data_IF_165696209404
#
_entry.id   IF_165696209404
#
_cell.length_a   1.000
_cell.length_b   1.000
_cell.length_c   1.000
_cell.angle_alpha   90.00
_cell.angle_beta   90.00
_cell.angle_gamma   90.00
#
_symmetry.space_group_name_H-M   'P 1'
#
loop_
_entity.id
_entity.type
_entity.pdbx_description
1 polymer ?
#
# COMPACT_ATOMS: atom_id res chain seq x y z
N UNK A 1 -38.70 7.05 67.97
CA UNK A 1 -37.57 5.87 67.62
C UNK A 1 -38.16 4.81 66.49
N UNK A 2 -39.19 4.18 66.60
CA UNK A 2 -39.53 3.16 65.61
C UNK A 2 -39.89 3.61 64.03
N UNK A 3 -40.35 4.86 63.83
CA UNK A 3 -40.49 5.23 62.74
C UNK A 3 -39.60 5.75 62.45
N UNK A 4 -38.62 6.00 62.67
CA UNK A 4 -37.15 6.38 62.08
C UNK A 4 -36.42 4.73 61.43
N UNK A 5 -36.94 3.89 61.98
CA UNK A 5 -35.70 2.73 61.85
C UNK A 5 -36.84 1.84 60.53
N UNK A 6 -38.18 2.02 60.51
CA UNK A 6 -38.78 1.61 59.23
C UNK A 6 -38.61 2.68 57.96
N UNK A 7 -38.32 3.87 58.22
CA UNK A 7 -37.92 4.91 57.34
C UNK A 7 -36.35 4.48 56.15
N UNK A 8 -35.04 3.69 57.42
CA UNK A 8 -33.97 3.55 57.25
C UNK A 8 -33.78 2.05 56.52
N UNK A 9 -35.08 0.99 57.01
CA UNK A 9 -35.14 0.12 56.24
C UNK A 9 -35.92 -0.14 54.77
N UNK A 10 -37.04 1.28 54.55
CA UNK A 10 -37.41 1.07 53.37
C UNK A 10 -36.34 1.69 52.02
N UNK A 11 -35.35 2.44 52.56
CA UNK A 11 -34.42 3.13 51.30
C UNK A 11 -33.65 2.13 52.03
N UNK A 12 -32.64 0.98 52.39
CA UNK A 12 -31.62 0.08 52.34
C UNK A 12 -32.90 -1.00 51.46
N UNK A 13 -33.76 -1.40 51.66
CA UNK A 13 -34.38 -2.16 51.00
C UNK A 13 -34.51 -1.58 49.36
N UNK A 14 -35.21 -0.69 49.30
CA UNK A 14 -34.81 0.16 47.62
C UNK A 14 -33.74 0.44 47.24
N UNK A 15 -32.30 0.48 47.81
CA UNK A 15 -30.93 0.83 47.21
C UNK A 15 -30.41 -0.89 47.19
N UNK A 16 -31.24 -2.26 48.01
CA UNK A 16 -30.77 -3.21 47.63
C UNK A 16 -31.47 -3.71 45.85
N UNK A 17 -32.70 -3.45 45.82
CA UNK A 17 -33.41 -4.12 44.69
C UNK A 17 -33.06 -2.94 43.57
N UNK A 18 -31.98 -1.51 43.62
CA UNK A 18 -31.69 -0.74 42.17
C UNK A 18 -30.63 -1.25 42.32
N UNK A 19 -29.59 -1.54 42.98
CA UNK A 19 -28.18 -1.99 43.32
C UNK A 19 -28.36 -3.41 41.84
N UNK A 20 -28.65 -4.56 41.70
CA UNK A 20 -29.36 -5.84 40.37
C UNK A 20 -29.65 -4.76 39.54
N UNK A 21 -30.54 -3.84 39.28
CA UNK A 21 -30.83 -3.32 38.67
C UNK A 21 -30.19 -2.35 37.66
N UNK A 22 -28.97 -1.47 38.55
CA UNK A 22 -28.18 -1.41 37.01
C UNK A 22 -26.97 -2.32 36.99
N UNK A 23 -26.76 -3.12 37.86
CA UNK A 23 -25.64 -4.18 37.28
C UNK A 23 -26.43 -5.37 35.81
N UNK A 24 -27.53 -5.24 36.08
CA UNK A 24 -28.49 -5.81 34.84
C UNK A 24 -28.93 -4.91 33.51
N UNK A 25 -28.79 -3.72 33.39
CA UNK A 25 -28.54 -3.03 32.55
C UNK A 25 -27.20 -2.44 32.56
N UNK A 26 -26.40 -3.06 32.12
CA UNK A 26 -25.23 -2.32 31.79
C UNK A 26 -25.32 -1.06 30.98
N UNK A 27 -25.37 0.19 31.72
CA UNK A 27 -25.66 1.17 31.00
C UNK A 27 -24.34 1.15 29.53
N UNK A 28 -24.79 0.84 28.54
CA UNK A 28 -24.13 0.87 27.15
C UNK A 28 -23.77 2.13 27.20
N UNK A 29 -22.71 2.60 27.80
CA UNK A 29 -21.55 3.82 27.79
C UNK A 29 -21.93 3.74 26.23
N UNK A 30 -22.17 4.78 25.92
CA UNK A 30 -22.45 5.75 24.25
C UNK A 30 -20.93 6.07 23.98
N UNK A 31 -19.65 5.35 24.11
CA UNK A 31 -18.32 5.51 23.70
C UNK A 31 -18.48 6.14 22.21
N UNK A 32 -17.57 7.04 22.15
CA UNK A 32 -17.20 7.49 21.02
C UNK A 32 -16.49 6.69 20.45
N UNK A 33 -16.53 6.35 19.24
CA UNK A 33 -15.57 5.52 17.90
C UNK A 33 -15.12 6.94 17.98
N UNK A 34 -13.40 6.32 18.44
CA UNK A 34 -11.83 7.35 18.10
C UNK A 34 -11.68 7.05 16.74
N UNK A 35 -11.26 7.36 15.35
CA UNK A 35 -10.78 7.67 14.39
C UNK A 35 -9.64 8.35 14.03
N UNK A 36 -8.46 7.96 13.36
CA UNK A 36 -7.40 8.90 13.14
C UNK A 36 -7.06 8.28 11.74
N UNK A 37 -6.61 9.10 10.53
CA UNK A 37 -5.74 8.59 9.90
C UNK A 37 -5.22 10.21 9.12
N UNK A 38 -4.71 9.71 7.92
CA UNK A 38 -3.90 10.94 7.57
C UNK A 38 -4.61 11.52 5.72
N UNK A 39 -4.22 12.60 5.43
CA UNK A 39 -5.25 13.24 4.24
C UNK A 39 -4.20 13.17 2.82
N UNK A 40 -2.91 13.00 3.32
CA UNK A 40 -2.05 12.78 2.01
C UNK A 40 -2.19 11.81 1.22
N UNK A 41 -2.27 11.73 0.10
CA UNK A 41 -2.31 9.67 -0.59
C UNK A 41 -0.83 9.26 -0.43
N UNK A 42 -0.29 8.39 0.05
CA UNK A 42 0.95 7.94 0.01
C UNK A 42 1.34 7.46 -1.51
N UNK A 43 0.44 7.30 -2.62
CA UNK A 43 0.64 6.67 -4.06
C UNK A 43 0.56 7.92 -4.54
N UNK A 44 -0.31 9.34 -4.82
CA UNK A 44 -0.32 10.08 -5.93
C UNK A 44 -0.63 11.35 -4.88
N UNK A 45 0.26 12.68 -5.71
CA UNK A 45 0.00 14.38 -4.58
C UNK A 45 -1.08 14.52 -5.18
N UNK A 46 -1.96 14.45 -5.95
CA UNK A 46 -2.66 14.76 -6.29
C UNK A 46 -4.26 14.64 -5.94
N UNK A 47 -4.48 13.57 -4.91
CA UNK A 47 -5.82 13.00 -4.33
C UNK A 47 -5.55 12.74 -2.83
N UNK A 48 -6.16 13.21 -2.16
CA UNK A 48 -6.36 13.27 -0.40
C UNK A 48 -7.15 11.41 -0.09
N UNK A 49 -7.35 11.04 1.32
CA UNK A 49 -8.25 9.96 2.03
C UNK A 49 -9.43 10.21 2.26
N UNK A 50 -10.15 9.38 2.10
CA UNK A 50 -12.17 10.05 1.99
C UNK A 50 -12.21 10.38 3.54
N UNK A 51 -11.31 9.95 4.48
CA UNK A 51 -11.94 10.18 5.89
C UNK A 51 -13.21 10.97 6.63
N UNK A 52 -13.49 12.12 5.88
CA UNK A 52 -14.54 12.68 6.24
C UNK A 52 -15.83 12.01 5.24
N UNK A 53 -15.73 11.40 3.83
CA UNK A 53 -16.81 10.71 3.67
C UNK A 53 -17.05 9.03 4.50
N UNK A 54 -15.88 8.60 4.94
CA UNK A 54 -16.15 7.41 5.75
C UNK A 54 -16.84 7.99 7.03
N UNK A 55 -16.58 9.10 7.71
CA UNK A 55 -17.22 9.34 8.96
C UNK A 55 -18.79 10.03 8.81
N UNK A 56 -18.99 10.54 7.92
CA UNK A 56 -20.43 10.67 6.71
C UNK A 56 -20.90 9.79 6.51
N UNK A 57 -20.82 8.46 5.56
CA UNK A 57 -21.29 7.22 5.72
C UNK A 57 -21.36 6.41 7.13
N UNK A 58 -20.43 6.01 8.03
CA UNK A 58 -20.66 5.65 9.57
C UNK A 58 -22.00 6.63 9.89
N UNK A 59 -22.10 7.67 10.18
CA UNK A 59 -23.19 8.64 10.70
C UNK A 59 -24.13 8.07 10.23
N UNK A 60 -24.56 7.87 8.80
CA UNK A 60 -25.92 7.62 8.40
C UNK A 60 -26.08 6.18 8.43
N UNK A 61 -25.44 4.94 8.32
CA UNK A 61 -25.55 3.72 8.52
C UNK A 61 -26.01 4.01 10.63
N UNK A 62 -25.30 5.07 11.18
CA UNK A 62 -25.26 4.18 12.48
C UNK A 62 -25.76 5.61 13.14
N UNK A 63 -26.99 6.34 12.99
CA UNK A 63 -26.92 7.82 13.57
C UNK A 63 -27.21 7.91 15.02
N UNK A 64 -27.46 7.16 15.86
CA UNK A 64 -27.29 6.70 16.98
C UNK A 64 -25.77 6.55 18.03
N UNK A 65 -24.74 6.40 17.22
CA UNK A 65 -23.50 6.26 17.73
C UNK A 65 -22.56 7.37 17.20
N UNK A 66 -21.70 7.92 18.36
CA UNK A 66 -20.69 8.82 17.96
C UNK A 66 -19.51 8.45 17.81
N UNK A 67 -19.08 9.51 16.96
CA UNK A 67 -17.53 8.97 16.01
C UNK A 67 -16.89 10.41 16.16
N UNK A 68 -15.69 10.01 16.58
CA UNK A 68 -14.69 11.52 16.13
C UNK A 68 -13.61 10.67 15.50
N UNK A 69 -12.81 11.85 14.84
CA UNK A 69 -11.81 12.09 14.08
C UNK A 69 -10.84 12.79 14.37
N UNK A 70 -9.59 12.01 14.30
CA UNK A 70 -8.04 12.90 14.15
C UNK A 70 -7.82 12.92 12.59
N UNK A 71 -7.29 13.55 12.07
CA UNK A 71 -6.76 13.21 10.72
C UNK A 71 -5.63 14.49 10.91
N UNK A 72 -4.24 14.19 10.51
CA UNK A 72 -3.49 15.08 10.09
C UNK A 72 -3.06 15.33 8.27
N UNK A 73 -2.52 16.36 8.09
CA UNK A 73 -3.05 16.90 6.77
C UNK A 73 -1.53 15.90 6.11
N UNK A 74 -0.37 15.72 6.82
CA UNK A 74 1.06 15.19 5.66
C UNK A 74 1.01 13.50 6.24
N UNK A 75 1.72 12.88 5.81
CA UNK A 75 1.72 11.46 6.50
C UNK A 75 2.77 11.75 7.76
N UNK A 76 3.97 12.40 7.49
CA UNK A 76 4.92 12.71 8.69
C UNK A 76 4.43 13.01 9.52
N UNK A 77 3.73 14.21 10.05
CA UNK A 77 2.94 14.68 10.89
C UNK A 77 2.33 13.56 11.58
N UNK A 78 1.48 12.96 10.90
CA UNK A 78 0.54 11.36 11.50
C UNK A 78 1.55 10.71 11.84
N UNK A 79 2.56 10.30 11.03
CA UNK A 79 3.18 9.21 11.88
C UNK A 79 4.16 9.37 13.05
N UNK A 80 4.56 10.91 13.77
CA UNK A 80 4.91 11.29 14.72
C UNK A 80 3.30 11.24 15.39
N UNK A 81 2.39 11.85 15.21
CA UNK A 81 1.22 12.04 16.32
C UNK A 81 0.84 10.20 17.01
N UNK A 82 0.59 9.49 15.77
CA UNK A 82 0.24 8.11 16.16
C UNK A 82 1.20 7.00 16.98
N UNK A 83 2.21 7.41 16.42
CA UNK A 83 3.61 6.73 17.16
C UNK A 83 3.63 7.19 18.19
N UNK A 84 3.52 8.26 18.98
CA UNK A 84 3.18 9.07 20.39
C UNK A 84 2.06 8.28 20.72
N UNK A 85 1.15 8.38 20.56
CA UNK A 85 0.12 7.99 21.25
C UNK A 85 -0.34 6.71 21.18
N UNK A 86 0.29 5.73 20.22
CA UNK A 86 0.78 4.44 20.43
C UNK A 86 2.02 4.27 21.99
N UNK A 87 2.41 5.06 21.96
CA UNK A 87 3.83 4.71 23.16
C UNK A 87 3.00 4.85 24.59
N UNK A 88 2.34 6.12 24.35
CA UNK A 88 1.42 6.03 25.39
C UNK A 88 0.45 5.47 25.83
N UNK A 89 -0.09 4.26 25.23
CA UNK A 89 -0.97 3.59 25.28
C UNK A 89 -2.82 4.42 25.02
N UNK A 90 -2.58 5.59 24.51
CA UNK A 90 -3.68 6.35 23.81
C UNK A 90 -3.83 5.85 22.30
N UNK A 91 -3.43 4.97 21.57
CA UNK A 91 -4.15 4.90 20.46
C UNK A 91 -5.28 5.15 20.04
N UNK A 92 -6.36 5.66 19.23
CA UNK A 92 -7.39 5.64 18.53
C UNK A 92 -8.24 4.04 18.52
N UNK A 93 -9.57 3.90 18.19
CA UNK A 93 -10.08 2.36 18.83
C UNK A 93 -9.65 1.92 17.22
N UNK A 94 -9.94 2.59 15.88
CA UNK A 94 -9.19 2.68 14.71
C UNK A 94 -8.19 3.38 14.05
N UNK A 95 -6.74 3.37 13.40
CA UNK A 95 -6.62 4.21 13.01
C UNK A 95 -6.06 3.31 11.81
N UNK A 96 -5.35 4.32 10.61
CA UNK A 96 -4.85 3.93 9.33
C UNK A 96 -3.35 4.26 9.09
N UNK A 97 -2.60 3.05 8.54
CA UNK A 97 -1.40 3.12 8.66
C UNK A 97 -0.49 3.17 7.34
N UNK A 98 0.78 3.98 6.85
CA UNK A 98 0.98 3.25 5.63
C UNK A 98 1.64 2.13 5.86
N UNK A 99 2.53 1.63 4.78
CA UNK A 99 3.27 0.69 4.64
C UNK A 99 4.06 0.55 5.19
N UNK A 100 5.02 1.88 5.40
CA UNK A 100 6.29 1.91 6.12
C UNK A 100 6.06 2.40 7.33
N UNK A 101 4.73 2.88 7.87
CA UNK A 101 4.71 2.62 9.26
C UNK A 101 4.44 1.50 9.95
N UNK A 102 3.62 0.75 9.33
CA UNK A 102 3.11 -0.58 9.34
C UNK A 102 4.73 -1.57 9.82
N UNK A 103 5.54 -1.27 8.74
CA UNK A 103 6.71 -2.22 8.84
C UNK A 103 7.47 -1.54 9.73
N UNK A 104 7.19 -0.23 10.78
CA UNK A 104 8.57 0.71 11.16
C UNK A 104 8.04 -0.37 12.69
N UNK A 105 6.62 -0.26 12.76
CA UNK A 105 6.36 -0.70 14.30
C UNK A 105 6.10 -2.41 14.59
N UNK A 106 5.55 -2.80 13.76
CA UNK A 106 6.46 -4.54 13.22
C UNK A 106 7.72 -4.72 13.70
N UNK A 107 8.53 -4.43 12.93
CA UNK A 107 10.11 -4.77 13.30
C UNK A 107 10.60 -4.78 14.54
N UNK A 108 9.79 -3.34 15.48
CA UNK A 108 10.00 -2.69 16.67
C UNK A 108 8.89 -3.66 17.89
N UNK A 109 8.63 -5.43 17.07
CA UNK A 109 7.65 -5.80 17.85
C UNK A 109 6.33 -5.40 18.41
N UNK A 110 6.06 -3.89 17.99
CA UNK A 110 5.21 -3.22 19.00
C UNK A 110 3.97 -3.53 18.46
N UNK A 111 3.89 -4.56 17.26
CA UNK A 111 2.40 -4.72 17.22
C UNK A 111 1.57 -5.60 17.79
N UNK A 112 1.88 -6.31 18.40
CA UNK A 112 1.24 -7.39 19.02
C UNK A 112 0.78 -6.39 20.50
N UNK A 113 1.57 -5.17 20.90
CA UNK A 113 0.58 -4.40 21.75
C UNK A 113 -0.10 -3.85 21.22
N UNK A 114 -0.58 -3.08 20.10
CA UNK A 114 -1.35 -2.80 19.73
C UNK A 114 -2.42 -3.05 19.06
N UNK A 115 -2.68 -4.50 18.73
CA UNK A 115 -4.12 -4.54 17.49
C UNK A 115 -4.71 -5.78 18.16
N UNK A 116 -5.91 -5.91 17.96
CA UNK A 116 -6.53 -7.11 18.28
C UNK A 116 -6.85 -7.87 16.76
N UNK A 117 -5.50 -8.99 17.04
CA UNK A 117 -5.80 -9.53 15.80
C UNK A 117 -6.66 -10.83 15.51
N UNK A 118 -7.43 -11.58 16.21
CA UNK A 118 -8.42 -13.08 16.34
C UNK A 118 -8.99 -12.65 15.25
N UNK A 119 -9.77 -12.17 15.26
CA UNK A 119 -10.98 -12.03 14.88
C UNK A 119 -11.14 -11.30 13.37
N UNK A 120 -9.82 -10.94 12.62
CA UNK A 120 -9.39 -10.05 11.28
C UNK A 120 -9.55 -11.24 10.20
N UNK A 121 -8.98 -11.85 10.42
CA UNK A 121 -8.80 -12.82 9.26
C UNK A 121 -10.20 -13.60 9.13
N UNK A 122 -11.15 -13.90 9.61
CA UNK A 122 -12.40 -14.32 9.22
C UNK A 122 -13.02 -13.16 8.22
N UNK A 123 -12.41 -11.65 9.40
CA UNK A 123 -13.46 -10.59 8.47
C UNK A 123 -12.18 -10.68 7.01
N UNK A 124 -11.54 -10.16 6.74
CA UNK A 124 -10.55 -10.57 5.21
C UNK A 124 -11.47 -11.82 4.42
N UNK A 125 -11.37 -12.57 4.87
CA UNK A 125 -12.20 -14.17 4.02
C UNK A 125 -13.04 -13.66 3.79
N UNK A 126 -14.56 -13.08 4.82
CA UNK A 126 -15.55 -13.16 4.30
C UNK A 126 -15.80 -11.41 3.23
N UNK A 127 -14.78 -10.54 3.12
CA UNK A 127 -14.76 -9.50 2.72
C UNK A 127 -14.02 -9.87 1.33
N UNK A 128 -13.53 -11.17 1.16
CA UNK A 128 -12.45 -11.84 -0.24
C UNK A 128 -11.62 -10.61 -0.70
N UNK A 129 -10.83 -10.02 0.74
CA UNK A 129 -9.69 -9.34 0.13
C UNK A 129 -9.03 -10.50 -0.52
N UNK A 130 -7.82 -9.76 -1.53
CA UNK A 130 -7.08 -10.32 -1.95
C UNK A 130 -5.92 -11.30 -0.83
N UNK A 131 -5.87 -12.68 -0.82
CA UNK A 131 -4.81 -13.06 -0.20
C UNK A 131 -3.23 -12.57 -0.05
N UNK A 132 -2.46 -12.36 -1.06
CA UNK A 132 -1.48 -11.63 -0.62
C UNK A 132 -1.51 -10.67 -0.14
N UNK A 133 -2.59 -9.16 0.08
CA UNK A 133 -2.29 -8.35 0.60
C UNK A 133 -2.76 -9.09 2.48
N UNK A 134 -3.30 -10.03 2.73
CA UNK A 134 -3.69 -10.84 4.02
C UNK A 134 -2.35 -10.89 4.55
N UNK A 135 -1.79 -11.47 3.59
CA UNK A 135 -0.41 -12.66 4.04
C UNK A 135 0.24 -11.14 4.33
N UNK A 136 0.72 -10.18 3.86
CA UNK A 136 1.69 -8.90 4.21
C UNK A 136 1.29 -8.14 5.39
N UNK A 137 -0.28 -8.11 5.58
CA UNK A 137 -1.00 -7.04 7.05
C UNK A 137 -0.53 -8.45 7.88
N UNK A 138 -0.18 -9.81 7.93
CA UNK A 138 0.56 -10.59 9.20
C UNK A 138 1.87 -10.63 9.96
N UNK A 139 1.98 -11.47 10.65
CA UNK A 139 3.10 -12.15 11.16
C UNK A 139 3.04 -13.78 11.13
N UNK A 140 3.46 -14.90 10.51
CA UNK A 140 3.42 -16.06 10.95
C UNK A 140 1.71 -16.12 10.43
N UNK A 141 1.08 -16.57 11.30
CA UNK A 141 -0.10 -17.27 11.08
C UNK A 141 -1.39 -16.06 11.34
N UNK A 142 -0.76 -14.45 12.56
CA UNK A 142 -1.41 -13.79 12.61
C UNK A 142 -1.60 -12.23 12.11
N UNK A 143 -3.08 -12.06 11.83
CA UNK A 143 -2.85 -10.65 10.98
C UNK A 143 -3.28 -9.44 11.85
N UNK A 144 -2.49 -8.44 11.91
CA UNK A 144 -2.53 -7.23 12.42
C UNK A 144 -2.98 -6.17 11.94
N UNK A 145 -3.70 -6.02 10.65
CA UNK A 145 -3.69 -4.95 9.89
C UNK A 145 -4.94 -5.33 8.75
N UNK A 146 -5.75 -4.68 8.45
CA UNK A 146 -6.34 -5.26 7.41
C UNK A 146 -6.02 -3.88 6.13
N UNK A 147 -5.90 -4.50 4.85
CA UNK A 147 -5.35 -3.66 3.87
C UNK A 147 -6.64 -3.07 3.51
N UNK A 148 -6.73 -1.91 2.73
CA UNK A 148 -7.75 -0.80 2.45
C UNK A 148 -8.03 -0.27 1.26
N UNK A 149 -6.65 0.41 0.89
CA UNK A 149 -6.25 0.74 -0.42
C UNK A 149 -5.25 0.11 -1.12
N UNK A 150 -4.70 -0.56 -2.12
CA UNK A 150 -3.39 -0.39 -2.65
C UNK A 150 -3.03 -0.15 -3.65
N UNK A 151 -1.92 0.19 -4.60
CA UNK A 151 -1.51 0.95 -5.87
C UNK A 151 -0.33 -0.36 -6.54
N UNK A 152 -0.35 -0.20 -7.49
CA UNK A 152 1.09 -0.96 -7.80
C UNK A 152 1.47 -0.51 -9.43
N UNK A 153 3.02 -0.72 -10.13
CA UNK A 153 3.35 -0.43 -10.98
C UNK A 153 3.34 -1.20 -12.17
N UNK A 154 2.66 -0.52 -13.19
CA UNK A 154 2.43 -0.86 -14.59
C UNK A 154 2.95 -0.13 -15.50
N UNK A 155 2.95 -0.93 -16.69
CA UNK A 155 3.19 -0.16 -18.12
C UNK A 155 2.20 0.51 -18.78
N UNK A 156 2.26 2.00 -18.78
CA UNK A 156 1.44 2.55 -19.15
C UNK A 156 2.09 2.36 -21.06
N UNK A 157 1.58 2.45 -22.26
CA UNK A 157 1.58 1.89 -23.28
C UNK A 157 0.75 3.07 -24.29
N UNK A 158 1.32 4.31 -25.19
CA UNK A 158 0.48 4.73 -26.07
C UNK A 158 0.02 4.03 -27.68
N UNK A 159 -0.75 3.50 -27.48
CA UNK A 159 -1.33 2.70 -28.94
C UNK A 159 -0.96 3.45 -30.01
N UNK A 160 -1.61 4.14 -29.84
CA UNK A 160 -0.94 5.20 -31.65
C UNK A 160 0.51 5.01 -31.54
N UNK A 161 1.52 5.51 -31.18
CA UNK A 161 2.80 6.00 -31.01
C UNK A 161 2.96 4.56 -31.14
N UNK A 162 2.72 3.51 -31.23
CA UNK A 162 3.49 2.10 -30.98
C UNK A 162 3.02 1.61 -32.49
N UNK A 163 1.79 1.92 -32.78
CA UNK A 163 1.35 1.71 -34.48
C UNK A 163 2.08 2.23 -35.34
N UNK A 164 2.20 3.74 -35.00
CA UNK A 164 3.53 4.68 -35.44
C UNK A 164 4.55 4.08 -36.13
N UNK A 165 5.27 2.97 -34.97
CA UNK A 165 6.33 2.60 -35.44
C UNK A 165 6.65 0.79 -35.90
N UNK A 166 5.01 0.38 -36.29
CA UNK A 166 4.23 -0.85 -36.98
C UNK A 166 4.35 -1.89 -36.10
N UNK A 167 4.07 -1.77 -34.81
CA UNK A 167 3.45 -2.43 -33.97
C UNK A 167 2.19 -2.59 -33.18
N UNK A 168 1.59 -3.27 -33.57
CA UNK A 168 -0.08 -3.36 -33.51
C UNK A 168 -0.06 -3.44 -31.93
N UNK A 169 0.20 -4.22 -31.57
CA UNK A 169 -0.36 -4.25 -29.74
C UNK A 169 1.19 -5.22 -29.45
N UNK A 170 1.01 -5.29 -27.66
CA UNK A 170 1.71 -5.49 -26.97
C UNK A 170 0.98 -6.58 -26.34
N UNK A 171 2.24 -7.72 -26.21
CA UNK A 171 1.20 -9.20 -25.27
C UNK A 171 1.21 -9.42 -23.86
N UNK A 172 -0.37 -9.24 -23.30
CA UNK A 172 -0.16 -9.39 -21.82
C UNK A 172 0.80 -10.23 -21.00
N UNK A 173 1.59 -10.95 -21.83
CA UNK A 173 2.40 -12.26 -21.09
C UNK A 173 4.23 -11.86 -21.92
N UNK A 174 4.44 -10.10 -22.07
CA UNK A 174 5.57 -9.95 -22.57
C UNK A 174 6.35 -10.04 -21.50
N UNK A 175 7.54 -10.07 -22.12
CA UNK A 175 9.28 -10.20 -21.57
C UNK A 175 10.01 -9.65 -21.82
N UNK A 176 11.36 -9.61 -21.17
CA UNK A 176 12.20 -8.13 -21.09
C UNK A 176 12.79 -8.39 -22.73
N UNK A 177 12.95 -9.70 -23.40
CA UNK A 177 13.21 -9.76 -24.81
C UNK A 177 12.10 -8.80 -25.72
N UNK A 178 10.83 -8.93 -25.40
CA UNK A 178 10.03 -8.52 -26.34
C UNK A 178 10.17 -6.45 -26.48
N UNK A 179 10.13 -6.54 -25.02
CA UNK A 179 10.05 -4.84 -24.43
C UNK A 179 11.45 -4.51 -25.30
N UNK A 180 12.65 -5.21 -25.25
CA UNK A 180 14.03 -4.68 -25.48
C UNK A 180 13.98 -4.49 -27.35
N UNK A 181 13.44 -5.52 -27.80
CA UNK A 181 13.16 -5.64 -29.57
C UNK A 181 12.16 -4.51 -29.77
N UNK A 182 11.07 -4.21 -28.91
CA UNK A 182 10.44 -3.05 -29.46
C UNK A 182 11.37 -1.53 -29.06
N UNK A 183 11.87 -1.20 -27.93
CA UNK A 183 12.68 0.01 -27.57
C UNK A 183 13.56 -0.33 -28.70
N UNK A 184 14.32 -1.31 -29.47
CA UNK A 184 15.38 -1.13 -30.63
C UNK A 184 14.48 -0.46 -32.14
N UNK A 185 13.34 -0.78 -32.37
CA UNK A 185 12.71 -0.18 -33.28
C UNK A 185 12.29 1.37 -32.59
N UNK A 186 11.64 2.01 -31.80
CA UNK A 186 11.15 2.93 -31.06
C UNK A 186 12.38 4.06 -31.18
N UNK A 187 14.26 4.10 -30.42
CA UNK A 187 15.19 4.06 -29.86
C UNK A 187 15.68 5.02 -31.39
N UNK A 188 15.33 4.82 -32.88
CA UNK A 188 15.68 5.96 -33.98
C UNK A 188 15.11 7.27 -33.44
N UNK A 189 14.17 7.57 -32.63
CA UNK A 189 13.89 8.69 -32.60
C UNK A 189 14.56 9.58 -30.79
N UNK A 190 15.81 8.70 -29.86
CA UNK A 190 16.08 9.31 -28.80
C UNK A 190 15.20 9.30 -27.74
N UNK A 191 14.22 8.17 -27.52
CA UNK A 191 13.28 8.16 -26.44
C UNK A 191 14.30 7.07 -25.72
N UNK A 192 14.01 7.85 -24.27
CA UNK A 192 14.86 6.47 -23.41
C UNK A 192 13.57 5.68 -22.98
N UNK A 193 13.72 4.65 -22.18
CA UNK A 193 13.10 3.84 -21.90
C UNK A 193 12.75 3.96 -19.86
N UNK A 194 11.36 4.13 -20.50
CA UNK A 194 10.88 3.74 -18.80
C UNK A 194 10.52 2.90 -17.87
N UNK A 195 11.95 2.29 -17.54
CA UNK A 195 12.19 1.21 -16.79
C UNK A 195 13.40 1.11 -15.84
N UNK A 196 13.12 1.18 -14.52
CA UNK A 196 14.00 1.37 -13.42
C UNK A 196 14.84 -0.07 -13.23
N UNK A 197 15.85 0.01 -12.79
CA UNK A 197 16.23 -1.24 -11.96
C UNK A 197 15.44 -2.20 -10.80
N UNK A 198 15.04 -1.18 -9.78
CA UNK A 198 14.07 -1.74 -9.09
C UNK A 198 12.98 -2.25 -9.78
N UNK A 199 12.21 -1.94 -10.81
CA UNK A 199 11.46 -2.49 -11.46
C UNK A 199 11.53 -3.86 -12.07
N UNK A 200 13.08 -3.77 -12.32
CA UNK A 200 13.53 -4.71 -13.33
C UNK A 200 14.29 -6.28 -12.23
N UNK A 201 14.26 -5.90 -11.15
CA UNK A 201 14.33 -7.03 -10.10
C UNK A 201 13.41 -7.59 -9.88
N UNK A 202 12.46 -6.93 -9.39
CA UNK A 202 11.17 -7.90 -9.14
C UNK A 202 10.56 -7.99 -10.31
N UNK A 203 10.27 -7.92 -11.36
CA UNK A 203 10.33 -8.31 -12.78
C UNK A 203 10.98 -9.65 -13.16
N UNK A 204 12.12 -9.88 -12.44
CA UNK A 204 12.82 -10.86 -12.28
C UNK A 204 13.20 -12.14 -11.03
N UNK A 205 12.14 -11.76 -11.05
CA UNK A 205 11.86 -12.68 -9.22
C UNK A 205 12.52 -12.21 -8.43
N UNK A 206 13.47 -11.03 -8.19
CA UNK A 206 14.49 -10.55 -7.09
C UNK A 206 13.75 -10.34 -6.60
N UNK A 207 14.71 -9.80 -5.34
CA UNK A 207 14.25 -8.90 -4.19
C UNK A 207 15.08 -7.96 -3.64
N UNK A 208 15.52 -7.05 -3.33
CA UNK A 208 17.18 -6.34 -3.04
C UNK A 208 17.04 -6.28 -1.91
N UNK A 209 16.38 -5.89 -0.58
CA UNK A 209 16.10 -6.32 0.81
C UNK A 209 14.74 -7.16 1.14
N UNK A 210 15.04 -7.74 2.26
CA UNK A 210 13.61 -8.48 2.49
C UNK A 210 12.44 -7.37 3.00
N UNK A 211 11.09 -7.52 3.36
CA UNK A 211 10.25 -6.76 3.51
C UNK A 211 10.49 -6.23 5.14
N UNK A 212 11.52 -6.53 5.91
CA UNK A 212 11.51 -6.40 7.41
C UNK A 212 12.77 -5.64 7.53
N UNK A 213 13.95 -5.32 6.20
CA UNK A 213 14.97 -4.80 6.44
C UNK A 213 16.12 -5.53 6.78
N UNK A 214 15.91 -7.13 6.76
CA UNK A 214 17.18 -7.83 8.13
C UNK A 214 18.28 -8.39 6.52
N UNK A 215 17.85 -8.62 5.73
CA UNK A 215 18.79 -9.56 4.65
C UNK A 215 18.63 -8.74 3.55
N UNK A 216 19.68 -8.54 2.91
CA UNK A 216 20.00 -7.79 1.35
C UNK A 216 20.28 -8.74 0.63
N UNK A 217 19.93 -8.80 -0.81
CA UNK A 217 19.97 -9.90 -1.90
C UNK A 217 20.96 -9.23 -3.05
N UNK A 218 21.53 -8.36 -2.61
CA UNK A 218 22.26 -7.05 -3.72
C UNK A 218 23.10 -7.92 -4.92
N UNK A 219 23.89 -9.17 -4.09
CA UNK A 219 24.71 -9.92 -4.81
C UNK A 219 23.89 -11.65 -5.36
N UNK A 220 22.82 -11.60 -5.40
CA UNK A 220 21.79 -12.20 -6.05
C UNK A 220 21.77 -12.50 -7.62
N UNK A 221 21.47 -13.45 -8.10
CA UNK A 221 21.74 -13.61 -9.94
C UNK A 221 20.51 -12.67 -10.35
N UNK A 222 19.97 -12.73 -9.54
CA UNK A 222 18.98 -11.91 -10.07
C UNK A 222 18.53 -10.72 -9.92
N UNK A 223 19.16 -10.27 -8.93
CA UNK A 223 19.68 -8.69 -8.93
C UNK A 223 20.27 -7.97 -10.12
N UNK A 224 21.60 -8.76 -9.93
CA UNK A 224 22.54 -8.88 -10.81
C UNK A 224 22.16 -8.25 -12.29
N UNK A 225 21.38 -9.26 -12.81
CA UNK A 225 21.10 -9.91 -13.92
C UNK A 225 19.92 -8.38 -14.50
N UNK A 226 19.35 -7.99 -13.37
CA UNK A 226 18.27 -7.28 -13.97
C UNK A 226 19.01 -5.60 -13.97
N UNK A 227 20.00 -5.25 -13.31
CA UNK A 227 20.60 -4.04 -12.81
C UNK A 227 21.50 -3.84 -14.25
N UNK A 228 22.34 -5.18 -14.98
CA UNK A 228 23.02 -5.29 -15.51
C UNK A 228 21.84 -5.24 -17.23
N UNK A 229 20.43 -5.66 -17.12
CA UNK A 229 19.74 -5.51 -18.10
C UNK A 229 19.14 -4.28 -18.22
N UNK A 230 18.58 -3.37 -17.37
CA UNK A 230 18.75 -1.92 -17.83
C UNK A 230 19.58 -1.17 -18.16
N UNK A 231 20.85 -0.98 -17.32
CA UNK A 231 22.13 -0.44 -17.67
C UNK A 231 22.60 -0.77 -19.43
N UNK A 232 22.70 -2.29 -19.84
CA UNK A 232 22.60 -2.59 -21.25
C UNK A 232 21.41 -1.60 -22.36
N UNK A 233 20.05 -1.52 -21.52
CA UNK A 233 19.12 -1.34 -22.28
C UNK A 233 19.17 0.26 -22.85
N UNK A 234 19.35 1.26 -21.31
CA UNK A 234 20.20 2.65 -21.62
C UNK A 234 21.15 2.71 -22.11
N UNK A 235 22.12 1.80 -23.10
CA UNK A 235 23.16 2.28 -23.75
C UNK A 235 24.69 2.01 -23.09
N UNK A 236 24.36 1.63 -21.38
CA UNK A 236 25.97 1.50 -20.94
C UNK A 236 25.95 3.17 -20.05
N UNK A 237 25.09 4.11 -19.95
CA UNK A 237 24.78 5.24 -19.64
C UNK A 237 24.14 5.66 -17.94
N UNK A 238 23.08 4.63 -17.50
CA UNK A 238 21.89 4.96 -16.83
C UNK A 238 21.68 3.51 -16.34
N UNK A 239 20.82 3.62 -15.35
CA UNK A 239 20.00 2.41 -14.39
C UNK A 239 18.81 3.31 -14.45
N UNK A 240 18.77 3.79 -14.58
CA UNK A 240 17.73 5.21 -13.89
C UNK A 240 16.70 5.68 -15.22
N UNK A 241 15.73 5.83 -15.49
CA UNK A 241 14.99 6.79 -16.02
C UNK A 241 14.77 8.31 -15.50
N UNK A 242 15.02 8.81 -16.64
CA UNK A 242 14.43 10.69 -16.00
C UNK A 242 13.18 10.59 -15.70
N UNK A 243 12.26 11.51 -14.84
CA UNK A 243 10.83 11.46 -14.81
C UNK A 243 10.40 11.94 -16.42
N UNK A 244 9.47 11.92 -17.23
CA UNK A 244 9.09 12.07 -18.45
C UNK A 244 7.68 12.32 -18.09
N UNK A 245 6.91 12.50 -19.62
CA UNK A 245 5.59 13.49 -19.76
C UNK A 245 5.04 12.13 -21.09
N UNK A 246 4.44 11.34 -20.36
CA UNK A 246 3.51 10.14 -21.38
C UNK A 246 2.52 10.97 -21.57
N UNK A 247 1.86 12.02 -20.54
CA UNK A 247 0.62 12.96 -20.91
C UNK A 247 1.12 13.76 -22.53
N UNK A 248 2.09 14.27 -22.38
CA UNK A 248 2.34 15.34 -23.64
C UNK A 248 2.45 14.29 -24.73
N UNK A 249 2.33 12.95 -24.52
CA UNK A 249 2.19 12.03 -25.92
C UNK A 249 2.93 11.59 -26.40
N UNK A 250 4.70 12.19 -26.04
CA UNK A 250 5.68 11.53 -26.59
C UNK A 250 6.40 10.32 -26.50
N UNK A 251 5.59 9.71 -25.55
CA UNK A 251 6.45 8.40 -24.97
C UNK A 251 5.60 7.54 -25.18
N UNK A 252 6.27 5.75 -26.07
CA UNK A 252 5.61 4.60 -26.20
C UNK A 252 5.25 4.10 -25.13
N UNK A 253 6.59 3.63 -23.71
CA UNK A 253 5.96 3.04 -22.82
C UNK A 253 6.72 4.00 -21.38
N UNK A 254 5.79 4.12 -20.37
CA UNK A 254 6.14 4.94 -19.35
C UNK A 254 6.03 3.98 -18.29
N UNK A 255 6.68 3.63 -17.09
CA UNK A 255 6.88 2.81 -15.64
C UNK A 255 5.60 4.02 -15.04
N UNK A 256 4.48 3.93 -14.92
CA UNK A 256 3.47 4.13 -13.64
C UNK A 256 3.28 3.77 -12.70
N UNK A 257 2.43 4.87 -11.86
CA UNK A 257 1.42 3.76 -10.66
C UNK A 257 0.11 3.72 -11.50
N UNK A 258 -0.52 3.17 -10.57
CA UNK A 258 -2.11 2.78 -11.17
C UNK A 258 -2.88 4.19 -10.82
N UNK A 259 -2.33 4.46 -9.67
CA UNK A 259 -3.30 5.62 -9.17
C UNK A 259 -2.60 7.27 -10.24
N UNK A 260 -1.61 6.84 -10.48
CA UNK A 260 -1.18 8.00 -11.58
C UNK A 260 -1.76 8.52 -12.75
N UNK A 261 -2.13 6.78 -13.12
CA UNK A 261 -3.07 6.55 -14.48
C UNK A 261 -4.28 7.08 -14.53
N UNK A 262 -4.99 7.25 -13.04
CA UNK A 262 -6.11 7.06 -13.00
C UNK A 262 -6.78 9.10 -13.19
N UNK A 263 -5.72 9.54 -12.58
CA UNK A 263 -5.27 11.11 -13.00
C UNK A 263 -4.66 11.77 -14.03
N UNK A 264 -4.54 10.37 -14.93
CA UNK A 264 -3.85 10.89 -16.50
C UNK A 264 -5.52 11.70 -17.43
N UNK A 265 -4.89 12.62 -17.62
CA UNK A 265 -6.57 13.09 -19.00
C UNK A 265 -5.86 12.96 -20.22
N UNK A 266 -5.80 11.28 -20.38
CA UNK A 266 -5.30 10.84 -22.20
C UNK A 266 -6.65 9.85 -22.43
N UNK A 267 -6.81 10.05 -23.86
CA UNK A 267 -7.75 9.28 -24.10
C UNK A 267 -7.50 7.80 -24.36
N UNK A 268 -8.44 7.31 -23.08
CA UNK A 268 -8.79 6.06 -22.84
C UNK A 268 -8.77 4.72 -24.16
N UNK A 269 -9.15 5.11 -25.25
CA UNK A 269 -8.66 4.30 -26.82
C UNK A 269 -7.49 4.01 -26.76
N UNK A 270 -6.39 5.08 -26.94
CA UNK A 270 -5.44 5.53 -27.18
C UNK A 270 -4.30 4.67 -26.31
N UNK A 271 -4.66 4.36 -24.77
CA UNK A 271 -3.35 4.21 -24.24
C UNK A 271 -4.48 2.30 -23.49
N UNK A 272 -2.84 1.60 -23.60
CA UNK A 272 -3.02 0.80 -23.08
C UNK A 272 -2.55 0.17 -21.78
N UNK A 273 -2.74 -0.80 -20.36
CA UNK A 273 -2.02 -0.35 -19.39
C UNK A 273 -1.85 -2.46 -19.14
N UNK A 274 -0.66 -2.16 -19.45
CA UNK A 274 0.13 -3.98 -19.04
C UNK A 274 0.94 -4.01 -17.59
N UNK A 275 0.86 -5.03 -17.21
CA UNK A 275 2.04 -5.69 -15.89
C UNK A 275 3.50 -5.37 -16.46
N UNK A 276 4.34 -4.81 -15.39
CA UNK A 276 5.71 -5.07 -16.19
C UNK A 276 6.32 -5.98 -16.60
N UNK A 277 6.98 -6.19 -17.46
CA UNK A 277 7.71 -7.25 -18.36
C UNK A 277 8.44 -7.78 -17.53
N UNK A 278 8.40 -9.45 -17.94
CA UNK A 278 8.46 -10.77 -17.32
C UNK A 278 10.27 -10.88 -17.68
N UNK A 279 10.87 -10.37 -16.38
CA UNK A 279 12.53 -11.17 -16.64
C UNK A 279 12.17 -12.88 -17.22
N UNK A 280 13.66 -13.25 -17.18
CA UNK A 280 13.96 -14.39 -17.49
C UNK A 280 13.81 -15.35 -16.28
N UNK A 281 13.93 -15.42 -15.15
CA UNK A 281 13.92 -15.65 -13.80
C UNK A 281 12.35 -15.22 -12.97
N UNK A 282 11.98 -14.58 -13.12
CA UNK A 282 10.23 -14.10 -12.70
C UNK A 282 9.14 -14.30 -13.49
N UNK A 283 8.48 -12.63 -13.74
CA UNK A 283 6.86 -12.79 -14.17
C UNK A 283 6.94 -11.58 -14.73
N UNK A 284 5.33 -11.41 -14.68
CA UNK A 284 4.49 -10.08 -14.94
C UNK A 284 4.34 -9.94 -13.61
N UNK A 285 5.29 -9.32 -13.00
CA UNK A 285 5.30 -9.24 -11.84
C UNK A 285 5.18 -7.86 -11.31
N UNK A 286 4.57 -6.99 -11.40
CA UNK A 286 5.14 -5.46 -10.64
C UNK A 286 4.44 -5.65 -8.80
N UNK A 287 5.34 -4.14 -8.78
CA UNK A 287 6.18 -3.91 -7.45
C UNK A 287 3.82 -3.27 -6.82
N UNK A 288 3.37 -3.50 -5.31
CA UNK A 288 2.41 -3.01 -4.80
C UNK A 288 2.80 -2.43 -3.57
N UNK A 289 2.29 -1.47 -3.37
CA UNK A 289 2.02 -0.84 -1.98
C UNK A 289 0.27 -1.03 -1.40
N UNK A 290 0.78 -1.11 0.10
CA UNK A 290 -1.19 -0.49 0.60
C UNK A 290 -0.91 0.02 1.80
N UNK A 291 -2.15 0.64 2.02
CA UNK A 291 -3.04 1.12 3.13
C UNK A 291 -3.68 0.19 3.86
N UNK A 292 -3.08 0.47 5.12
CA UNK A 292 -3.87 -0.54 6.32
C UNK A 292 -4.72 0.62 7.12
N UNK A 293 -5.60 -0.61 7.65
CA UNK A 293 -6.38 0.11 9.01
C UNK A 293 -5.96 -0.70 10.09
N UNK A 294 -5.98 -0.54 11.51
CA UNK A 294 -5.86 -1.35 12.74
C UNK A 294 -7.10 -0.94 13.65
N UNK A 295 -7.12 -1.94 14.39
CA UNK A 295 -7.82 -1.94 15.75
C UNK A 295 -6.90 -1.48 17.04
N UNK A 296 -7.34 -0.31 17.80
CA UNK A 296 -6.38 -0.39 18.85
C UNK A 296 -6.70 -1.28 19.72
N UNK A 297 -5.75 -2.29 20.13
CA UNK A 297 -5.86 -3.62 21.51
C UNK A 297 -6.11 -2.59 22.56
N UNK A 298 -6.61 -1.54 22.90
CA UNK A 298 -7.07 -0.84 23.93
C UNK A 298 -8.46 -0.45 23.97
N UNK A 299 -9.05 -0.48 22.47
CA UNK A 299 -10.41 -0.34 22.05
C UNK A 299 -11.23 -1.07 23.23
N UNK A 300 -12.34 0.25 23.62
CA UNK A 300 -13.46 -0.45 24.29
C UNK A 300 -14.52 -0.57 23.42
N UNK A 301 -14.67 0.09 22.11
CA UNK A 301 -15.38 -0.12 21.01
C UNK A 301 -15.25 -1.10 19.82
N UNK A 302 -14.52 -2.06 20.10
CA UNK A 302 -13.95 -3.32 18.98
C UNK A 302 -15.29 -3.71 18.40
N UNK A 303 -16.77 -3.56 18.10
CA UNK A 303 -17.71 -3.79 17.76
C UNK A 303 -18.10 -2.95 16.73
N UNK A 304 -17.54 -1.54 17.08
CA UNK A 304 -17.90 -0.42 16.46
C UNK A 304 -16.87 -0.19 15.38
N UNK A 305 -15.74 -0.47 15.92
CA UNK A 305 -14.60 -0.67 15.02
C UNK A 305 -14.85 -1.75 13.61
N UNK A 306 -14.97 -2.82 14.32
CA UNK A 306 -15.65 -3.27 12.77
C UNK A 306 -16.89 -3.35 12.04
N UNK A 307 -17.47 -2.15 12.42
CA UNK A 307 -18.72 -1.67 11.74
C UNK A 307 -17.84 -0.64 11.22
N UNK A 308 -17.20 -0.28 10.89
CA UNK A 308 -16.21 0.91 10.64
C UNK A 308 -15.53 1.05 9.07
N UNK A 309 -14.86 -0.64 9.85
CA UNK A 309 -13.84 -1.04 8.70
C UNK A 309 -14.70 -1.90 7.55
N UNK A 310 -15.94 -2.51 8.16
CA UNK A 310 -16.31 -3.06 6.86
C UNK A 310 -17.39 -1.79 6.39
N UNK A 311 -17.36 -0.55 6.10
CA UNK A 311 -18.18 0.40 5.53
C UNK A 311 -16.77 1.18 4.95
N UNK A 312 -15.37 0.95 5.30
CA UNK A 312 -13.99 1.30 4.32
C UNK A 312 -14.37 0.23 3.16
N UNK A 313 -14.58 -1.04 3.75
CA UNK A 313 -14.68 -2.34 2.58
C UNK A 313 -15.55 -2.04 1.83
N UNK A 314 -16.44 -1.79 2.02
CA UNK A 314 -17.83 -1.39 1.28
C UNK A 314 -17.82 -1.27 -0.16
N UNK A 315 -18.40 -1.50 -1.49
CA UNK A 315 -18.52 -1.39 -2.34
C UNK A 315 -18.45 0.74 -2.87
N UNK A 316 -19.39 0.64 -2.25
CA UNK A 316 -19.72 2.24 -2.13
C UNK A 316 -18.58 3.05 -2.19
N UNK A 317 -17.71 2.82 -0.50
CA UNK A 317 -16.60 3.09 -0.38
C UNK A 317 -15.14 3.25 -1.32
N UNK A 318 -15.00 1.15 -1.83
CA UNK A 318 -13.91 1.31 -2.28
C UNK A 318 -14.08 1.87 -4.01
N UNK A 319 -15.25 2.29 -4.30
CA UNK A 319 -15.71 2.80 -5.23
C UNK A 319 -15.06 4.77 -5.75
N UNK A 320 -15.57 5.19 -4.39
CA UNK A 320 -14.55 6.24 -4.42
C UNK A 320 -13.45 6.00 -4.46
N UNK A 321 -12.86 5.77 -3.70
CA UNK A 321 -11.53 5.30 -3.35
C UNK A 321 -10.74 5.48 -4.80
N UNK A 322 -10.96 4.62 -5.60
CA UNK A 322 -10.90 4.91 -6.95
C UNK A 322 -10.80 5.45 -7.63
N UNK A 323 -12.18 5.76 -7.71
CA UNK A 323 -13.18 7.16 -8.89
C UNK A 323 -12.26 8.51 -8.06
N UNK A 324 -11.91 8.70 -7.30
CA UNK A 324 -11.23 10.05 -6.57
C UNK A 324 -9.57 9.87 -7.31
N UNK A 325 -9.09 9.04 -7.51
CA UNK A 325 -7.62 8.55 -7.93
C UNK A 325 -6.56 8.22 -6.66
N UNK A 326 -7.59 7.97 -5.71
CA UNK A 326 -6.82 7.65 -4.58
C UNK A 326 -5.61 6.38 -4.31
N UNK A 327 -6.26 5.47 -4.84
CA UNK A 327 -5.60 4.36 -4.73
C UNK A 327 -7.31 3.20 -5.86
N UNK A 328 -6.39 1.72 -6.03
CA UNK A 328 -6.77 1.13 -6.56
C UNK A 328 -7.62 0.07 -4.97
N UNK A 329 -8.88 -0.44 -5.26
CA UNK A 329 -9.50 -0.91 -4.75
C UNK A 329 -8.95 -2.59 -4.45
N UNK A 330 -9.29 -2.81 -2.99
CA UNK A 330 -8.53 -4.03 -2.19
C UNK A 330 -9.87 -4.83 -2.53
N UNK A 331 -11.20 -5.08 -2.68
CA UNK A 331 -12.20 -5.51 -3.10
C UNK A 331 -12.63 -5.37 -4.32
N UNK A 332 -13.19 -6.29 -5.17
CA UNK A 332 -13.56 -6.53 -5.97
C UNK A 332 -15.22 -5.88 -6.36
N UNK A 333 -14.81 -4.58 -7.34
CA UNK A 333 -16.31 -3.90 -7.85
C UNK A 333 -17.13 -4.62 -9.03
N UNK A 334 -18.19 -4.26 -8.68
CA UNK A 334 -19.30 -4.00 -10.16
C UNK A 334 -18.98 -3.31 -11.13
N UNK A 335 -18.80 -3.26 -12.23
CA UNK A 335 -18.84 -2.58 -13.52
C UNK A 335 -19.82 -1.13 -13.49
N UNK A 336 -20.72 -1.35 -12.53
CA UNK A 336 -21.91 -0.42 -12.85
C UNK A 336 -21.18 0.87 -11.88
N UNK A 337 -20.26 0.42 -10.80
CA UNK A 337 -19.34 1.14 -9.78
C UNK A 337 -18.47 2.19 -10.50
N UNK A 338 -18.30 1.67 -11.85
CA UNK A 338 -16.69 2.13 -12.31
C UNK A 338 -17.22 3.14 -13.43
N UNK A 339 -17.36 4.65 -13.45
CA UNK A 339 -18.07 5.25 -14.41
C UNK A 339 -16.95 5.76 -15.64
N UNK A 340 -15.60 5.67 -15.60
CA UNK A 340 -14.06 5.69 -16.54
C UNK A 340 -13.88 4.68 -16.85
N UNK A 341 -13.71 4.95 -17.62
CA UNK A 341 -12.72 3.79 -19.02
C UNK A 341 -11.42 3.37 -18.24
N UNK A 342 -10.75 4.49 -18.07
CA UNK A 342 -9.38 3.94 -17.83
C UNK A 342 -9.19 3.92 -16.69
N UNK A 343 -9.99 4.13 -15.51
CA UNK A 343 -10.22 2.97 -14.00
C UNK A 343 -11.24 2.21 -14.43
N UNK A 344 -12.13 1.42 -15.44
CA UNK A 344 -12.15 0.32 -15.40
C UNK A 344 -11.17 -0.81 -15.93
N UNK A 345 -10.09 0.48 -17.23
CA UNK A 345 -9.01 -0.88 -17.46
C UNK A 345 -7.76 -1.43 -16.28
N UNK A 346 -7.88 -0.18 -15.30
CA UNK A 346 -6.84 -0.22 -14.16
C UNK A 346 -7.33 -1.48 -13.25
N UNK A 347 -8.65 -2.01 -13.21
CA UNK A 347 -9.90 -2.58 -12.27
C UNK A 347 -9.47 -4.26 -13.10
N UNK A 348 -9.42 -4.22 -14.15
CA UNK A 348 -8.94 -5.67 -15.05
C UNK A 348 -8.07 -5.92 -14.57
N UNK A 349 -6.64 -5.06 -15.03
CA UNK A 349 -5.47 -5.17 -14.91
C UNK A 349 -5.33 -5.68 -13.24
N UNK A 350 -5.56 -4.72 -12.18
CA UNK A 350 -5.35 -5.17 -10.67
C UNK A 350 -5.52 -6.71 -10.54
N UNK A 351 -6.63 -7.28 -10.77
CA UNK A 351 -7.16 -8.47 -10.96
C UNK A 351 -6.29 -9.37 -11.65
N UNK A 352 -5.57 -9.57 -12.14
CA UNK A 352 -4.03 -9.70 -12.81
C UNK A 352 -2.85 -9.59 -12.55
N UNK A 353 -2.79 -8.72 -11.81
CA UNK A 353 -1.31 -7.95 -11.00
C UNK A 353 -1.24 -8.31 -10.13
N UNK A 354 -2.02 -8.18 -9.33
CA UNK A 354 -2.16 -8.11 -8.13
C UNK A 354 -1.88 -9.46 -6.77
N UNK A 355 -2.16 -10.56 -7.58
CA UNK A 355 -2.05 -12.05 -7.11
C UNK A 355 -0.49 -12.41 -6.64
N UNK A 356 -0.16 -11.85 -7.94
CA UNK A 356 1.36 -11.96 -8.18
C UNK A 356 2.11 -11.00 -7.83
N UNK A 357 1.55 -10.12 -7.37
CA UNK A 357 2.25 -8.64 -7.27
C UNK A 357 3.91 -8.99 -5.45
N UNK A 358 4.69 -7.92 -6.46
CA UNK A 358 6.11 -8.03 -5.04
C UNK A 358 5.36 -6.95 -4.07
N UNK A 359 4.75 -6.84 -2.66
CA UNK A 359 4.27 -6.30 -2.10
C UNK A 359 5.19 -5.93 -1.41
N UNK A 360 5.81 -4.52 -1.45
CA UNK A 360 6.81 -3.62 -0.60
C UNK A 360 6.41 -3.31 0.47
N UNK A 361 7.09 -3.68 1.25
CA UNK A 361 7.26 -3.01 3.00
C UNK A 361 8.49 -1.72 2.89
N UNK A 362 8.63 -0.67 3.06
CA UNK A 362 9.13 0.27 3.21
C UNK A 362 9.10 0.04 4.94
N UNK A 363 10.79 -0.01 5.61
CA UNK A 363 11.52 0.22 6.11
C UNK A 363 12.11 1.37 6.92
N UNK A 364 12.28 1.52 8.09
CA UNK A 364 12.61 2.85 8.55
C UNK A 364 13.98 3.71 7.64
N UNK A 365 14.91 2.79 7.26
CA UNK A 365 16.28 2.81 6.84
C UNK A 365 16.44 2.63 5.10
N UNK A 366 15.06 1.83 4.52
CA UNK A 366 15.19 1.90 3.16
C UNK A 366 15.38 2.91 2.04
N UNK A 367 14.87 3.96 2.15
CA UNK A 367 15.41 5.33 1.64
C UNK A 367 16.74 5.60 1.81
N UNK A 368 17.41 5.24 2.64
CA UNK A 368 18.67 5.68 3.20
C UNK A 368 19.53 4.28 2.37
N UNK A 369 19.29 3.01 2.03
CA UNK A 369 19.51 2.18 1.58
C UNK A 369 20.11 2.41 0.23
N UNK A 370 19.00 2.38 -0.59
CA UNK A 370 18.19 2.41 -1.85
C UNK A 370 18.99 3.67 -2.48
N UNK A 371 19.28 4.82 -1.57
CA UNK A 371 20.09 6.15 -2.03
C UNK A 371 21.55 5.73 -2.35
N UNK A 372 22.17 4.73 -1.29
CA UNK A 372 23.38 4.26 -1.20
C UNK A 372 23.39 3.57 -2.24
N UNK A 373 22.68 2.15 -3.28
CA UNK A 373 22.40 1.52 -3.93
C UNK A 373 22.79 2.23 -5.06
N UNK A 374 21.60 3.17 -5.30
CA UNK A 374 21.77 4.31 -6.65
C UNK A 374 23.09 4.44 -6.69
N UNK A 375 23.80 5.74 -5.87
CA UNK A 375 24.49 6.07 -5.80
C UNK A 375 25.80 5.40 -6.28
N UNK A 376 26.22 4.32 -5.49
CA UNK A 376 26.68 2.80 -5.98
C UNK A 376 26.89 2.59 -7.73
N UNK A 377 25.62 2.21 -7.83
CA UNK A 377 25.60 2.12 -9.33
C UNK A 377 26.00 3.34 -10.20
N UNK A 378 25.65 4.73 -9.82
CA UNK A 378 26.29 6.38 -10.93
C UNK A 378 27.81 6.08 -10.68
N UNK A 379 28.45 5.58 -9.24
CA UNK A 379 29.99 5.87 -9.39
C UNK A 379 30.51 4.42 -10.35
N UNK A 380 29.95 3.63 -10.37
CA UNK A 380 30.40 2.38 -10.51
C UNK A 380 30.39 2.71 -12.41
N UNK A 381 29.58 3.65 -12.76
CA UNK A 381 29.12 3.36 -14.65
C UNK A 381 29.85 4.57 -14.69
N UNK A 382 30.31 5.44 -13.98
CA UNK A 382 31.21 7.20 -14.01
C UNK A 382 32.41 6.30 -14.29
N UNK A 383 33.07 5.64 -13.22
CA UNK A 383 34.49 5.10 -12.92
C UNK A 383 34.82 3.83 -13.90
N UNK A 384 33.90 3.61 -14.85
CA UNK A 384 33.60 2.00 -15.52
C UNK A 384 34.47 0.70 -14.79
N UNK A 385 33.79 0.47 -13.44
CA UNK A 385 34.20 -0.71 -12.94
C UNK A 385 32.83 -1.18 -13.13
N UNK A 386 33.00 -2.43 -13.22
CA UNK A 386 32.03 -3.72 -13.29
C UNK A 386 30.70 -3.76 -12.47
N UNK A 387 29.78 -3.04 -12.52
CA UNK A 387 28.31 -3.31 -11.67
C UNK A 387 28.38 -4.46 -10.68
N UNK A 388 28.37 -6.23 -11.25
CA UNK A 388 28.77 -6.31 -10.52
C UNK A 388 29.85 -6.42 -9.09
N UNK A 389 31.27 -6.22 -9.64
CA UNK A 389 31.80 -6.26 -8.94
C UNK A 389 31.43 -4.64 -7.38
N UNK A 390 30.63 -3.76 -7.70
CA UNK A 390 30.20 -2.70 -7.07
C UNK A 390 29.52 -3.16 -6.01
N UNK A 391 28.93 -3.56 -6.67
CA UNK A 391 27.28 -4.43 -6.24
C UNK A 391 27.49 -5.78 -5.08
N UNK A 392 28.49 -6.35 -5.19
CA UNK A 392 29.14 -7.38 -4.11
C UNK A 392 29.92 -6.46 -2.99
N UNK A 393 30.89 -5.49 -3.62
CA UNK A 393 31.10 -4.79 -2.29
C UNK A 393 30.08 -4.21 -1.22
N UNK A 394 29.32 -3.26 -2.39
CA UNK A 394 28.05 -3.02 -1.77
C UNK A 394 27.01 -4.05 -0.78
N UNK A 395 27.08 -4.98 -0.93
CA UNK A 395 26.65 -5.77 0.00
C UNK A 395 27.08 -6.36 1.11
N UNK A 396 28.70 -6.12 0.79
CA UNK A 396 29.13 -6.26 2.27
C UNK A 396 28.88 -5.15 3.60
N UNK A 397 28.71 -3.66 2.58
CA UNK A 397 28.91 -3.08 3.49
C UNK A 397 27.14 -2.87 3.87
N UNK A 398 25.76 -3.25 3.26
CA UNK A 398 24.70 -3.12 3.61
C UNK A 398 24.24 -4.30 4.59
N UNK A 399 24.79 -5.83 4.26
CA UNK A 399 24.64 -6.70 5.13
C UNK A 399 25.15 -6.07 6.68
N UNK A 400 26.55 -5.65 6.63
CA UNK A 400 27.14 -5.10 8.16
C UNK A 400 25.83 -3.76 8.94
N UNK A 401 25.91 -2.92 7.91
CA UNK A 401 24.65 -2.09 8.37
C UNK A 401 23.80 -3.02 8.69
N UNK A 402 22.65 -3.46 8.07
CA UNK A 402 21.62 -4.52 8.28
C UNK A 402 22.08 -5.19 10.02
N UNK A 403 22.82 -5.63 9.99
CA UNK A 403 23.19 -7.01 11.43
C UNK A 403 23.29 -6.08 12.58
N UNK A 404 23.24 -4.60 12.27
CA UNK A 404 23.54 -3.72 13.55
C UNK A 404 22.59 -3.42 14.06
N UNK A 405 21.55 -3.61 13.04
CA UNK A 405 20.07 -2.75 13.70
C UNK A 405 19.16 -4.02 14.14
N UNK A 406 19.60 -5.22 14.45
CA UNK A 406 19.13 -5.97 15.52
C UNK A 406 19.86 -5.98 16.89
#
# INVERSE_FOLDING_TARGET
>A
MKTYNKLILILFAALILTLPICLLFPTRSNKVLKVAGFYESPFSSDAGFLLEALVKEYKTRYPKESIEFHQEVTIDEYNEWISAAILRGKEPDVFFMTSQLYSELYDKGIMKEIVVVKELENFCNEKKIDAQFVKHAGYGEEIYAIPVAADFTLMAVNKSLLRGYGIDRVNDAWAWSDYQRMCRVINKDNSKYGFDWEDAVYSNGGKVVDYLGREDYLNSLNVLNAINFVYRLNGGTSTKVAPRDFRGGKLVFEKLNASECINMNFPADEVDFLAMPAGPKGGNISKAECVYVCIGRHSNNVEKAKRFIDIVLSSKIQSEIVNSGYAMPVTKLSDDLISDEIVRKLCILSDKVLPSAFIVHRFRDDKYIFDIIDKRIEDAIKSGVKLDNALSELHIEISDFLSKRR
#
